data_IF_899936539723
#
_entry.id   IF_899936539723
#
_cell.length_a   1.000
_cell.length_b   1.000
_cell.length_c   1.000
_cell.angle_alpha   90.00
_cell.angle_beta   90.00
_cell.angle_gamma   90.00
#
_symmetry.space_group_name_H-M   'P 1'
#
loop_
_entity.id
_entity.type
_entity.pdbx_description
1 polymer ?
#
# COMPACT_ATOMS: atom_id res chain seq x y z
N UNK A 1 40.20 9.33 -7.62
CA UNK A 1 41.73 10.04 -6.65
C UNK A 1 41.41 11.25 -6.98
N UNK A 2 41.31 11.99 -5.61
CA UNK A 2 40.78 13.37 -4.99
C UNK A 2 42.13 13.67 -4.60
N UNK A 3 42.83 14.59 -4.53
CA UNK A 3 44.39 15.46 -3.79
C UNK A 3 43.63 16.79 -3.01
N UNK A 4 43.96 16.76 -2.11
CA UNK A 4 42.76 17.90 -1.22
C UNK A 4 44.60 17.88 -0.08
N UNK A 5 44.74 19.49 -0.31
CA UNK A 5 46.61 19.58 0.50
C UNK A 5 47.24 19.17 0.72
N UNK A 6 48.11 18.83 -1.00
CA UNK A 6 48.54 17.70 -1.01
C UNK A 6 48.95 16.16 -0.94
N UNK A 7 48.14 16.37 -0.03
CA UNK A 7 47.21 14.48 -0.09
C UNK A 7 46.62 14.15 -0.89
N UNK A 8 46.50 12.63 -1.34
CA UNK A 8 46.06 12.02 -2.24
C UNK A 8 45.19 10.74 -1.40
N UNK A 9 43.78 10.85 -1.94
CA UNK A 9 42.87 9.84 -1.02
C UNK A 9 42.01 8.94 -2.49
N UNK A 10 42.04 8.00 -2.00
CA UNK A 10 41.19 6.98 -3.35
C UNK A 10 40.00 7.00 -2.44
N UNK A 11 39.10 7.23 -3.17
CA UNK A 11 37.48 7.20 -3.20
C UNK A 11 36.93 6.02 -4.30
N UNK A 12 35.79 5.31 -3.42
CA UNK A 12 35.28 4.35 -4.05
C UNK A 12 33.78 4.96 -3.93
N UNK A 13 33.16 4.91 -4.57
CA UNK A 13 31.56 5.24 -5.03
C UNK A 13 30.61 3.83 -5.26
N UNK A 14 29.64 3.73 -4.11
CA UNK A 14 28.85 2.31 -4.41
C UNK A 14 27.15 3.35 -4.37
N UNK A 15 26.92 3.26 -5.66
CA UNK A 15 25.86 3.74 -6.30
C UNK A 15 24.62 2.41 -6.36
N UNK A 16 23.10 3.11 -5.01
CA UNK A 16 22.29 2.25 -4.98
C UNK A 16 20.93 2.72 -5.48
N UNK A 17 20.20 2.16 -6.61
CA UNK A 17 19.01 3.26 -7.28
C UNK A 17 17.97 2.71 -6.00
N UNK A 18 17.89 3.29 -4.79
CA UNK A 18 16.64 3.36 -4.06
C UNK A 18 15.64 4.17 -4.43
N UNK A 19 15.55 5.40 -5.06
CA UNK A 19 14.97 6.06 -5.34
C UNK A 19 14.71 6.67 -6.74
N UNK A 20 13.21 4.78 -7.17
CA UNK A 20 12.53 4.42 -8.07
C UNK A 20 11.76 4.44 -8.05
N UNK A 21 10.58 4.47 -8.71
CA UNK A 21 8.98 4.30 -8.95
C UNK A 21 8.73 2.63 -8.85
N UNK A 22 7.80 2.06 -8.59
CA UNK A 22 7.67 0.73 -9.27
C UNK A 22 7.38 0.54 -10.62
N UNK A 23 6.66 1.42 -11.72
CA UNK A 23 6.69 1.80 -12.89
C UNK A 23 8.28 1.46 -13.54
N UNK A 24 9.75 2.34 -13.07
CA UNK A 24 10.51 1.94 -13.24
C UNK A 24 11.33 0.79 -13.05
N UNK A 25 11.25 0.27 -11.60
CA UNK A 25 11.54 -0.88 -11.62
C UNK A 25 11.15 -2.10 -12.27
N UNK A 26 9.61 -2.37 -13.10
CA UNK A 26 8.92 -2.84 -13.27
C UNK A 26 9.76 -2.89 -15.15
N UNK A 27 9.68 -1.81 -15.45
CA UNK A 27 10.49 -1.71 -16.50
C UNK A 27 12.07 -2.26 -16.49
N UNK A 28 12.84 -1.64 -15.47
CA UNK A 28 13.98 -2.08 -15.23
C UNK A 28 14.05 -3.82 -14.93
N UNK A 29 13.06 -4.66 -14.61
CA UNK A 29 13.21 -6.00 -14.26
C UNK A 29 12.12 -6.42 -15.82
N UNK A 30 12.00 -5.59 -16.61
CA UNK A 30 11.52 -6.53 -17.54
C UNK A 30 10.37 -7.37 -17.35
N UNK A 31 9.51 -6.83 -16.07
CA UNK A 31 8.30 -7.09 -15.72
C UNK A 31 7.22 -6.55 -16.62
N UNK A 32 6.63 -6.98 -17.42
CA UNK A 32 5.49 -6.94 -18.37
C UNK A 32 4.04 -6.10 -17.94
N UNK A 33 4.13 -6.27 -16.47
CA UNK A 33 2.48 -5.57 -15.81
C UNK A 33 2.81 -4.93 -14.60
N UNK A 34 2.34 -3.73 -14.53
CA UNK A 34 2.15 -3.09 -13.13
C UNK A 34 1.22 -4.06 -12.19
N UNK A 35 0.50 -4.74 -12.25
CA UNK A 35 -0.21 -5.84 -11.43
C UNK A 35 0.73 -7.00 -11.19
N UNK A 36 2.05 -6.85 -11.54
CA UNK A 36 2.90 -8.08 -11.13
C UNK A 36 3.90 -7.63 -10.58
N UNK A 37 4.38 -8.12 -8.80
CA UNK A 37 5.27 -7.65 -8.30
C UNK A 37 6.58 -8.01 -9.08
N UNK A 38 7.62 -6.57 -9.02
CA UNK A 38 8.97 -6.53 -9.56
C UNK A 38 10.14 -7.57 -8.27
N UNK A 39 9.09 -7.99 -7.28
CA UNK A 39 10.51 -8.84 -6.68
C UNK A 39 10.40 -10.24 -6.84
N UNK A 40 8.71 -10.96 -7.27
CA UNK A 40 8.99 -12.23 -7.12
C UNK A 40 7.79 -12.49 -8.14
N UNK A 41 7.42 -11.70 -8.87
CA UNK A 41 6.80 -11.83 -10.35
C UNK A 41 5.11 -12.32 -9.93
N UNK A 42 4.65 -12.43 -8.72
CA UNK A 42 3.50 -13.15 -8.32
C UNK A 42 2.33 -11.77 -8.79
N UNK A 43 1.14 -12.53 -9.41
CA UNK A 43 0.00 -11.51 -9.19
C UNK A 43 -0.83 -11.33 -7.89
N UNK A 44 -1.77 -10.41 -8.09
CA UNK A 44 -2.62 -10.54 -6.84
C UNK A 44 -3.52 -11.73 -6.68
N UNK A 45 -3.92 -12.51 -7.80
CA UNK A 45 -4.70 -13.82 -7.64
C UNK A 45 -3.92 -15.14 -6.32
N UNK A 46 -2.23 -14.68 -6.68
CA UNK A 46 -1.43 -15.61 -5.46
C UNK A 46 -1.47 -14.95 -4.24
N UNK A 47 -1.56 -13.62 -4.14
CA UNK A 47 -0.95 -13.04 -2.91
C UNK A 47 -1.73 -13.54 -1.76
N UNK A 48 -3.18 -13.97 -1.21
CA UNK A 48 -3.71 -15.11 -0.50
C UNK A 48 -3.39 -16.21 0.06
N UNK A 49 -2.33 -16.71 -0.76
CA UNK A 49 -2.10 -17.71 -0.43
C UNK A 49 -0.78 -17.87 0.53
N UNK A 50 -0.64 -17.87 1.56
CA UNK A 50 0.43 -17.90 3.03
C UNK A 50 0.92 -18.69 2.91
N UNK A 51 0.50 -19.72 2.36
CA UNK A 51 1.55 -21.41 2.15
C UNK A 51 2.84 -21.15 1.20
N UNK A 52 2.44 -20.22 0.10
CA UNK A 52 3.33 -20.81 -1.08
C UNK A 52 4.31 -19.84 -0.78
N UNK A 53 5.24 -20.13 -1.06
CA UNK A 53 7.06 -19.12 -0.50
C UNK A 53 7.18 -18.83 -1.73
N UNK A 54 7.36 -17.74 -2.37
CA UNK A 54 7.99 -17.62 -3.84
C UNK A 54 9.26 -16.95 -3.66
N UNK A 55 10.22 -17.77 -5.07
CA UNK A 55 11.51 -17.29 -4.77
C UNK A 55 11.72 -15.62 -5.30
N UNK A 56 12.31 -15.27 -4.77
CA UNK A 56 12.38 -13.67 -4.75
C UNK A 56 13.81 -13.25 -5.68
N UNK A 57 13.42 -12.38 -6.88
CA UNK A 57 14.55 -12.67 -7.85
C UNK A 57 15.59 -11.63 -6.86
N UNK A 58 16.79 -11.93 -6.58
CA UNK A 58 18.02 -11.05 -5.78
C UNK A 58 18.28 -9.78 -6.69
N UNK A 59 18.04 -9.64 -7.97
CA UNK A 59 18.94 -8.31 -8.79
C UNK A 59 17.66 -7.57 -8.42
N UNK A 60 16.28 -7.77 -8.04
CA UNK A 60 14.87 -6.76 -8.01
C UNK A 60 15.60 -5.85 -6.22
N UNK A 61 16.03 -6.51 -5.04
CA UNK A 61 16.29 -6.11 -3.96
C UNK A 61 16.97 -4.76 -4.10
N UNK A 62 17.97 -4.64 -4.99
CA UNK A 62 18.48 -3.30 -5.07
C UNK A 62 18.27 -1.90 -5.13
N UNK A 63 16.79 -2.19 -5.82
CA UNK A 63 15.92 -1.31 -5.77
C UNK A 63 14.77 -0.54 -4.47
N UNK A 64 15.52 -1.49 -3.59
CA UNK A 64 14.51 -0.94 -2.05
C UNK A 64 13.49 -1.14 -2.39
N UNK A 65 12.56 -0.67 -1.17
CA UNK A 65 10.95 -0.38 -1.26
C UNK A 65 10.74 1.36 -1.10
N UNK A 66 9.89 1.33 -2.08
CA UNK A 66 9.27 3.47 -2.04
C UNK A 66 8.50 3.27 -1.21
N UNK A 67 8.57 3.75 0.15
CA UNK A 67 7.95 3.73 1.36
C UNK A 67 6.76 4.86 0.77
N UNK A 68 6.83 5.86 0.29
CA UNK A 68 6.06 6.91 -0.28
C UNK A 68 5.27 6.27 -0.90
N UNK A 69 5.30 5.41 -1.84
CA UNK A 69 4.65 4.79 -3.02
C UNK A 69 3.61 3.75 -2.34
N UNK A 70 4.46 3.29 -1.40
CA UNK A 70 3.84 2.09 -0.18
C UNK A 70 2.36 2.39 0.37
N UNK A 71 2.77 3.58 0.97
CA UNK A 71 1.32 4.31 2.01
C UNK A 71 0.46 5.17 0.78
N UNK A 72 1.01 5.59 -0.24
CA UNK A 72 -0.38 5.95 -1.40
C UNK A 72 -1.00 4.51 -1.36
N UNK A 73 -0.40 3.48 -1.98
CA UNK A 73 -1.32 2.39 -2.17
C UNK A 73 -2.27 1.44 -1.29
N UNK A 74 -1.70 1.72 0.06
CA UNK A 74 -2.51 1.86 1.01
C UNK A 74 -3.60 2.08 1.16
N UNK A 75 -3.35 3.58 1.28
CA UNK A 75 -4.73 4.80 1.41
C UNK A 75 -5.49 4.19 -0.05
N UNK A 76 -4.71 4.17 -0.91
CA UNK A 76 -6.34 3.93 -2.36
C UNK A 76 -6.37 2.40 -2.25
N UNK A 77 -5.85 1.62 -1.51
CA UNK A 77 -6.41 0.35 -1.35
C UNK A 77 -7.93 0.20 -0.35
N UNK A 78 -7.56 1.25 0.72
CA UNK A 78 -8.57 1.40 2.04
C UNK A 78 -9.87 1.74 1.79
N UNK A 79 -9.30 3.03 0.72
CA UNK A 79 -10.68 3.64 0.03
C UNK A 79 -11.57 2.93 -0.50
N UNK A 80 -10.42 1.70 -1.53
CA UNK A 80 -11.80 0.79 -2.69
C UNK A 80 -12.31 -0.45 -1.83
N UNK A 81 -11.73 -0.84 -0.65
CA UNK A 81 -12.05 -1.26 0.23
C UNK A 81 -13.75 -0.92 0.88
N UNK A 82 -13.11 0.33 1.14
CA UNK A 82 -14.36 1.32 1.90
C UNK A 82 -15.19 1.59 1.52
N UNK A 83 -15.69 2.33 -0.18
CA UNK A 83 -16.58 1.64 -1.27
C UNK A 83 -17.17 0.71 -1.27
N UNK A 84 -16.84 -0.66 -1.34
CA UNK A 84 -17.73 -2.15 -1.19
C UNK A 84 -17.95 -2.65 -0.52
N UNK A 85 -17.58 -2.12 0.98
CA UNK A 85 -18.46 -2.64 2.19
C UNK A 85 -19.44 -2.82 2.09
N UNK A 86 -20.31 -1.69 1.12
CA UNK A 86 -21.79 -2.07 1.36
C UNK A 86 -22.49 -3.37 0.58
N UNK A 87 -21.56 -3.84 -0.51
CA UNK A 87 -21.90 -4.89 -1.25
C UNK A 87 -21.58 -6.19 -0.93
N UNK A 88 -20.67 -6.34 0.17
CA UNK A 88 -19.94 -7.60 0.46
C UNK A 88 -19.80 -8.57 -0.67
N UNK A 89 -19.27 -8.20 -1.35
CA UNK A 89 -19.26 -9.18 -2.59
C UNK A 89 -17.79 -9.29 -3.09
N UNK A 90 -17.07 -10.14 -3.55
CA UNK A 90 -15.44 -10.02 -4.01
C UNK A 90 -15.31 -9.94 -4.93
N UNK A 91 -16.64 -10.04 -5.75
CA UNK A 91 -16.58 -9.91 -7.28
C UNK A 91 -17.88 -8.76 -8.07
N UNK A 92 -17.68 -7.42 -8.31
CA UNK A 92 -18.81 -6.89 -8.56
C UNK A 92 -19.40 -7.27 -10.19
N UNK A 93 -20.55 -6.94 -9.94
CA UNK A 93 -21.06 -7.53 -11.36
C UNK A 93 -21.35 -5.76 -12.22
N UNK A 94 -20.51 -5.73 -13.21
CA UNK A 94 -20.67 -4.62 -14.41
C UNK A 94 -22.03 -3.78 -14.43
N UNK A 95 -23.21 -4.66 -14.21
CA UNK A 95 -24.44 -4.55 -14.27
C UNK A 95 -25.28 -3.76 -13.52
N UNK A 96 -24.86 -2.25 -13.50
CA UNK A 96 -25.59 -1.04 -12.91
C UNK A 96 -25.84 -1.34 -11.58
N UNK A 97 -26.46 -1.97 -10.75
CA UNK A 97 -27.11 -1.43 -9.32
C UNK A 97 -25.91 -1.59 -8.76
N UNK A 98 -24.86 -2.49 -8.56
CA UNK A 98 -23.57 -2.68 -7.82
C UNK A 98 -22.83 -1.20 -8.02
N UNK A 99 -22.28 -0.92 -9.13
CA UNK A 99 -21.71 0.42 -9.28
C UNK A 99 -22.53 1.59 -8.75
N UNK A 100 -23.61 1.72 -8.86
CA UNK A 100 -24.00 3.00 -8.40
C UNK A 100 -24.28 2.90 -7.23
N UNK A 101 -23.99 1.75 -6.01
CA UNK A 101 -24.02 2.27 -4.62
C UNK A 101 -22.74 2.04 -4.43
N UNK A 102 -21.58 1.51 -5.05
CA UNK A 102 -20.47 2.23 -4.90
C UNK A 102 -19.86 3.21 -5.19
N UNK A 103 -20.91 3.82 -6.01
CA UNK A 103 -20.24 5.45 -6.64
C UNK A 103 -21.40 6.54 -5.59
N UNK A 104 -22.11 5.77 -4.76
CA UNK A 104 -22.68 6.45 -4.03
C UNK A 104 -22.30 6.41 -2.42
N UNK A 105 -21.65 5.57 -2.19
CA UNK A 105 -20.86 5.36 -0.93
C UNK A 105 -19.34 6.32 -1.06
N UNK A 106 -19.07 6.02 -2.64
CA UNK A 106 -17.59 6.70 -2.82
C UNK A 106 -18.47 8.65 -2.72
N UNK A 107 -19.04 9.03 -2.84
CA UNK A 107 -19.58 10.18 -2.70
C UNK A 107 -19.82 11.03 -1.38
N UNK A 108 -20.31 9.99 -0.68
CA UNK A 108 -20.67 9.92 0.94
C UNK A 108 -19.25 9.62 1.27
N UNK A 109 -18.44 9.56 1.62
CA UNK A 109 -16.59 8.98 1.99
C UNK A 109 -15.97 9.95 1.39
N UNK A 110 -16.29 10.51 0.02
CA UNK A 110 -15.29 11.50 -0.26
C UNK A 110 -16.16 13.19 0.88
N UNK A 111 -17.08 13.40 0.60
CA UNK A 111 -17.60 14.52 1.30
C UNK A 111 -17.39 14.67 2.95
N UNK A 112 -17.79 13.57 3.80
CA UNK A 112 -17.22 13.44 4.99
C UNK A 112 -15.82 13.58 5.36
N UNK A 113 -14.70 13.02 4.54
CA UNK A 113 -13.25 13.74 4.72
C UNK A 113 -13.10 14.89 4.37
N UNK A 114 -13.71 15.77 3.88
CA UNK A 114 -14.07 16.59 3.51
C UNK A 114 -14.73 17.86 4.86
N UNK A 115 -15.63 17.46 5.55
CA UNK A 115 -15.86 17.69 6.06
C UNK A 115 -15.24 17.49 7.36
N UNK A 116 -15.34 16.12 7.70
CA UNK A 116 -14.87 16.22 9.28
C UNK A 116 -13.13 16.37 9.22
N UNK A 117 -12.31 16.10 8.02
CA UNK A 117 -10.85 16.36 8.34
C UNK A 117 -10.37 16.91 7.56
N UNK A 118 -11.33 18.13 6.43
CA UNK A 118 -10.61 18.95 5.86
C UNK A 118 -9.75 18.52 4.54
N UNK A 119 -9.95 17.30 3.85
CA UNK A 119 -9.07 16.30 3.25
C UNK A 119 -9.98 15.63 2.10
N UNK A 120 -9.22 16.37 0.96
CA UNK A 120 -9.80 15.91 -0.15
C UNK A 120 -9.32 14.35 -0.98
N UNK A 121 -9.66 13.44 -1.08
CA UNK A 121 -9.08 12.11 -1.23
C UNK A 121 -10.16 11.81 -2.72
N UNK A 122 -9.47 10.50 -3.63
CA UNK A 122 -10.03 9.93 -4.58
C UNK A 122 -10.62 10.82 -5.71
N UNK A 123 -10.16 12.48 -5.94
CA UNK A 123 -10.35 13.09 -6.41
C UNK A 123 -9.64 13.39 -7.94
N UNK A 124 -9.91 13.06 -9.03
CA UNK A 124 -9.13 13.50 -9.79
C UNK A 124 -8.67 15.04 -10.28
N UNK A 125 -7.16 15.23 -10.49
CA UNK A 125 -6.80 16.90 -10.47
C UNK A 125 -7.07 16.79 -12.47
N UNK A 126 -7.14 18.20 -12.64
CA UNK A 126 -6.82 18.16 -14.05
C UNK A 126 -5.26 18.37 -14.73
N UNK A 127 -5.43 17.26 -15.28
CA UNK A 127 -4.42 16.60 -16.25
C UNK A 127 -4.31 14.97 -15.62
N UNK A 128 -3.12 14.47 -14.79
CA UNK A 128 -2.33 13.63 -14.52
C UNK A 128 -2.80 13.43 -13.02
N UNK A 129 -3.70 11.88 -12.56
CA UNK A 129 -3.19 12.01 -11.11
C UNK A 129 -4.55 12.00 -10.12
N UNK A 130 -4.45 11.73 -9.15
CA UNK A 130 -5.43 12.27 -7.85
C UNK A 130 -4.87 12.95 -6.94
N UNK A 131 -5.86 13.23 -6.18
CA UNK A 131 -5.91 14.23 -4.78
C UNK A 131 -4.93 12.98 -3.91
N UNK A 132 -4.37 11.78 -4.04
CA UNK A 132 -3.44 10.60 -3.47
C UNK A 132 -2.64 10.94 -3.26
N UNK A 133 -2.11 12.02 -2.80
CA UNK A 133 -0.66 12.15 -2.63
C UNK A 133 0.20 12.00 -1.61
N UNK A 134 1.33 12.19 -1.18
CA UNK A 134 1.90 11.79 0.04
C UNK A 134 1.82 12.78 1.54
N UNK A 135 1.02 14.11 0.85
CA UNK A 135 0.34 14.93 1.89
C UNK A 135 -0.64 14.15 2.19
N UNK A 136 -1.76 13.86 1.58
CA UNK A 136 -2.93 13.34 1.93
C UNK A 136 -2.66 12.12 2.42
N UNK A 137 -2.07 11.14 2.33
CA UNK A 137 -1.40 9.92 2.93
C UNK A 137 -1.00 10.18 4.20
N UNK A 138 -0.45 11.31 4.70
CA UNK A 138 0.13 11.46 5.70
C UNK A 138 -1.19 12.08 6.83
N UNK A 139 -1.75 12.66 5.86
CA UNK A 139 -2.78 13.32 7.18
C UNK A 139 -4.28 11.95 7.19
N UNK A 140 -4.65 11.17 6.42
CA UNK A 140 -5.17 10.00 6.29
C UNK A 140 -4.94 9.20 7.49
N UNK A 141 -3.76 8.66 7.93
CA UNK A 141 -3.11 8.09 9.18
C UNK A 141 -2.87 9.04 10.15
N UNK A 142 -3.24 10.27 9.89
CA UNK A 142 -2.89 10.63 11.03
C UNK A 142 -3.95 10.52 12.44
N UNK A 143 -5.11 10.42 12.23
CA UNK A 143 -5.96 10.35 13.02
C UNK A 143 -7.53 8.67 12.59
N UNK A 144 -6.40 7.59 12.92
CA UNK A 144 -7.41 6.62 12.64
C UNK A 144 -8.51 6.08 12.90
N UNK A 145 -9.18 6.98 14.10
CA UNK A 145 -10.21 6.74 14.28
C UNK A 145 -11.76 7.26 13.46
N UNK A 146 -11.13 8.66 13.05
CA UNK A 146 -12.09 9.38 12.30
C UNK A 146 -11.92 8.74 11.06
N UNK A 147 -10.67 8.47 10.04
CA UNK A 147 -11.33 7.38 8.90
C UNK A 147 -11.59 6.17 9.65
N UNK A 148 -11.45 5.51 10.24
CA UNK A 148 -12.56 4.64 10.64
C UNK A 148 -14.25 4.59 10.67
N UNK A 149 -14.28 5.79 11.60
CA UNK A 149 -15.75 6.49 11.40
C UNK A 149 -16.10 6.44 10.00
N UNK A 150 -15.56 7.24 9.03
CA UNK A 150 -15.80 7.63 7.88
C UNK A 150 -16.20 6.50 7.06
N UNK A 151 -14.82 5.85 7.17
CA UNK A 151 -14.86 4.36 6.09
C UNK A 151 -15.76 3.41 6.55
N UNK A 152 -15.90 2.90 7.54
CA UNK A 152 -16.11 1.79 8.27
C UNK A 152 -15.68 0.37 8.34
N UNK A 153 -14.03 0.70 8.26
CA UNK A 153 -13.06 -0.32 8.13
C UNK A 153 -12.81 -0.08 9.47
N UNK A 154 -12.53 -1.20 10.27
CA UNK A 154 -11.96 -1.79 11.65
C UNK A 154 -10.66 -0.78 12.13
N UNK A 155 -11.33 -0.28 12.87
CA UNK A 155 -9.99 0.58 13.67
C UNK A 155 -8.41 0.03 13.71
N UNK A 156 -8.43 -1.39 13.96
CA UNK A 156 -7.19 -2.33 14.45
C UNK A 156 -6.04 -1.92 13.31
N UNK A 157 -7.12 -2.50 11.98
CA UNK A 157 -6.57 -2.64 11.05
C UNK A 157 -5.56 -1.15 9.91
N UNK A 158 -6.71 -0.43 10.64
CA UNK A 158 -5.83 0.83 9.94
C UNK A 158 -4.90 1.90 11.29
N UNK A 159 -4.66 1.15 12.08
CA UNK A 159 -3.80 1.65 13.60
C UNK A 159 -2.64 0.72 13.02
N UNK A 160 -2.72 -0.45 12.35
CA UNK A 160 -1.73 -1.16 12.34
C UNK A 160 -0.81 -1.24 10.64
N UNK A 161 -1.62 -0.76 9.96
CA UNK A 161 -0.86 -0.01 8.80
C UNK A 161 -0.14 1.33 9.03
N UNK A 162 -0.68 1.85 10.10
CA UNK A 162 -0.39 3.49 10.47
C UNK A 162 1.08 3.08 11.48
N UNK A 163 1.55 1.85 11.83
CA UNK A 163 2.49 1.35 12.90
C UNK A 163 3.74 1.03 11.74
N UNK A 164 2.99 -0.14 10.81
CA UNK A 164 4.07 -0.45 9.80
C UNK A 164 4.42 0.56 8.87
N UNK A 165 3.95 1.37 8.42
CA UNK A 165 4.49 2.80 7.91
C UNK A 165 5.13 3.40 8.81
N UNK A 166 4.96 3.63 9.74
CA UNK A 166 6.07 4.60 10.36
C UNK A 166 7.30 3.80 11.14
N UNK A 167 7.15 2.71 11.22
CA UNK A 167 8.11 1.76 11.32
C UNK A 167 9.41 1.61 10.14
N UNK A 168 8.91 1.47 9.04
CA UNK A 168 9.14 1.62 7.91
C UNK A 168 10.04 2.69 7.75
N UNK A 169 9.33 4.20 8.04
CA UNK A 169 9.85 5.28 8.26
C UNK A 169 10.95 6.03 9.04
N UNK A 170 10.74 4.82 10.41
CA UNK A 170 11.82 5.53 11.42
C UNK A 170 13.37 4.90 11.00
N UNK A 171 14.23 5.59 10.16
CA UNK A 171 15.78 4.88 9.63
C UNK A 171 16.40 4.61 10.81
N UNK A 172 15.82 5.06 12.30
CA UNK A 172 17.17 4.25 13.24
C UNK A 172 16.71 3.88 14.20
N UNK A 173 17.38 2.34 13.43
CA UNK A 173 17.89 1.39 14.67
C UNK A 173 18.01 0.14 13.23
N UNK A 174 18.88 -1.01 13.00
CA UNK A 174 18.44 -2.84 12.49
C UNK A 174 17.37 -3.17 13.19
N UNK A 175 16.44 -2.83 12.86
CA UNK A 175 15.58 -4.04 12.84
C UNK A 175 15.95 -5.12 12.57
N UNK A 176 15.69 -5.71 13.53
CA UNK A 176 15.96 -7.44 13.73
C UNK A 176 14.68 -7.63 13.32
N UNK A 177 15.31 -8.66 11.99
CA UNK A 177 14.44 -9.32 10.84
C UNK A 177 13.30 -9.82 11.63
N UNK A 178 13.52 -11.07 12.90
CA UNK A 178 12.58 -11.59 12.89
C UNK A 178 11.91 -10.70 14.47
N UNK A 179 11.99 -9.65 14.28
CA UNK A 179 10.75 -9.13 15.45
C UNK A 179 9.87 -8.53 13.90
N UNK A 180 10.14 -7.90 13.08
CA UNK A 180 8.94 -7.39 11.76
C UNK A 180 8.52 -8.37 11.05
N UNK A 181 8.77 -9.91 10.53
CA UNK A 181 8.45 -10.87 10.28
C UNK A 181 7.37 -11.60 10.71
N UNK A 182 7.50 -11.49 12.23
CA UNK A 182 6.35 -12.19 13.19
C UNK A 182 5.21 -11.22 13.33
N UNK A 183 5.26 -9.84 13.07
CA UNK A 183 4.51 -8.94 12.79
C UNK A 183 3.60 -9.08 11.41
N UNK A 184 4.35 -9.22 10.75
CA UNK A 184 3.70 -9.01 9.66
C UNK A 184 3.05 -10.56 8.70
N UNK A 185 3.38 -11.74 9.53
CA UNK A 185 2.97 -13.40 9.56
C UNK A 185 1.15 -13.51 10.68
N UNK A 186 1.52 -12.65 11.40
CA UNK A 186 0.03 -12.84 12.75
C UNK A 186 -0.89 -11.49 11.76
N UNK A 187 -0.46 -10.38 11.09
CA UNK A 187 -0.87 -8.93 10.56
C UNK A 187 -1.94 -10.13 9.48
N UNK A 188 -1.22 -11.00 8.59
CA UNK A 188 -1.86 -10.85 7.37
C UNK A 188 -2.82 -12.22 7.31
N UNK A 189 -2.85 -13.59 8.80
CA UNK A 189 -3.33 -13.98 9.01
C UNK A 189 -5.36 -13.35 9.56
N UNK A 190 -4.59 -12.56 10.33
CA UNK A 190 -5.95 -11.88 10.51
C UNK A 190 -6.78 -10.63 9.97
N UNK A 191 -5.94 -10.58 8.89
CA UNK A 191 -6.70 -9.64 7.64
C UNK A 191 -7.08 -10.79 6.60
N UNK A 192 -6.64 -12.06 6.91
CA UNK A 192 -7.34 -12.87 5.72
C UNK A 192 -8.59 -13.04 6.39
N UNK A 193 -8.88 -13.86 7.51
CA UNK A 193 -9.59 -14.03 8.57
C UNK A 193 -10.94 -13.17 8.52
N UNK A 194 -10.35 -11.98 8.72
CA UNK A 194 -11.46 -10.12 9.00
C UNK A 194 -12.07 -10.48 7.45
N UNK A 195 -11.35 -10.72 6.07
CA UNK A 195 -11.55 -10.45 4.92
C UNK A 195 -12.55 -11.70 4.24
N UNK A 196 -12.14 -12.41 5.21
CA UNK A 196 -13.03 -14.08 4.99
C UNK A 196 -14.49 -14.74 5.50
N UNK A 197 -14.42 -13.97 6.98
CA UNK A 197 -15.51 -14.40 7.27
C UNK A 197 -16.78 -13.41 7.13
N UNK A 198 -16.42 -12.14 6.09
CA UNK A 198 -17.45 -11.69 5.11
C UNK A 198 -17.61 -12.90 4.11
N UNK A 199 -17.25 -13.90 3.59
CA UNK A 199 -17.45 -14.33 2.64
C UNK A 199 -17.77 -15.83 2.91
N UNK A 200 -17.95 -16.17 4.17
CA UNK A 200 -18.32 -18.07 4.94
C UNK A 200 -19.97 -17.85 4.74
N UNK A 201 -20.43 -17.37 3.63
CA UNK A 201 -22.04 -17.71 2.86
C UNK A 201 -22.03 -18.51 1.62
N UNK A 202 -20.68 -19.04 1.36
CA UNK A 202 -20.88 -20.27 -0.16
C UNK A 202 -20.08 -21.04 0.22
N UNK A 203 -21.35 -22.16 0.19
CA UNK A 203 -21.36 -23.69 -0.35
C UNK A 203 -22.46 -23.98 -1.18
N UNK A 204 -22.07 -23.82 -2.71
CA UNK A 204 -23.16 -23.69 -3.76
C UNK A 204 -23.44 -22.95 -4.59
#
# INVERSE_FOLDING_TARGET
MITIQDKTYYVTYIMIPTMVDGKVCNAATKTTSILRCYICGLTSKHFNDLKTKQEVNPKALKFGLSILHARIRILESLLHVAYRLPLKKGRINKKKDDVSIINQRKAEIQKDFRVKMGLLVDMPRTGFGNTNDGNSSRRFFENPELVAEITGIDIKLIFRFKEIMEMMLCVELPAKSDTVQNFDDEETKDDTELMSDEGNSFSD
#
